data_IF_860551941763
#
_entry.id   IF_860551941763
#
_cell.length_a   1.000
_cell.length_b   1.000
_cell.length_c   1.000
_cell.angle_alpha   90.00
_cell.angle_beta   90.00
_cell.angle_gamma   90.00
#
_symmetry.space_group_name_H-M   'P 1'
#
loop_
_entity.id
_entity.type
_entity.pdbx_description
1 polymer ?
#
# COMPACT_ATOMS: atom_id res chain seq x y z
N UNK A 1 13.37 4.22 -11.87
CA UNK A 1 13.55 4.21 -10.41
C UNK A 1 14.45 4.63 -9.52
N UNK A 2 14.86 5.04 -8.44
CA UNK A 2 15.81 5.37 -7.42
C UNK A 2 15.38 4.70 -6.40
N UNK A 3 16.32 3.80 -5.56
CA UNK A 3 15.93 3.02 -4.11
C UNK A 3 16.95 4.07 -3.61
N UNK A 4 16.07 3.54 -2.57
CA UNK A 4 16.07 4.83 -0.86
C UNK A 4 16.69 3.16 0.16
N UNK A 5 17.54 3.66 1.04
CA UNK A 5 17.78 2.87 2.08
C UNK A 5 16.64 2.67 3.28
N UNK A 6 16.24 1.44 2.73
CA UNK A 6 15.06 1.21 4.21
C UNK A 6 15.11 1.49 5.38
N UNK A 7 14.49 1.73 6.10
CA UNK A 7 14.62 1.40 7.99
C UNK A 7 15.04 -0.36 8.47
N UNK A 8 15.90 0.09 9.49
CA UNK A 8 16.14 -1.25 10.37
C UNK A 8 14.30 -2.00 10.75
N UNK A 9 14.60 -3.40 9.69
CA UNK A 9 13.52 -4.03 10.13
C UNK A 9 13.56 -4.91 9.65
N UNK A 10 11.85 -5.26 8.81
CA UNK A 10 11.84 -6.83 8.03
C UNK A 10 12.44 -6.39 6.88
N UNK A 11 12.49 -6.67 5.73
CA UNK A 11 13.24 -6.71 4.08
C UNK A 11 11.96 -6.41 3.87
N UNK A 12 12.45 -4.93 3.52
CA UNK A 12 11.64 -3.49 2.60
C UNK A 12 12.78 -3.37 1.44
N UNK A 13 11.81 -2.74 -0.23
CA UNK A 13 12.24 -2.13 -0.98
C UNK A 13 11.80 -1.15 -1.19
N UNK A 14 12.29 0.29 -1.02
CA UNK A 14 11.85 1.45 -0.94
C UNK A 14 11.89 1.97 -1.98
N UNK A 15 11.53 3.02 -2.78
CA UNK A 15 11.71 3.58 -4.09
C UNK A 15 10.94 4.68 -4.16
N UNK A 16 11.42 5.74 -5.26
CA UNK A 16 10.93 7.04 -5.89
C UNK A 16 10.78 7.34 -7.04
N UNK A 17 10.24 7.96 -7.73
CA UNK A 17 10.40 8.25 -9.23
C UNK A 17 10.32 9.86 -9.77
N UNK A 18 10.62 10.63 -10.74
CA UNK A 18 9.79 11.44 -10.62
C UNK A 18 8.51 11.24 -11.36
N UNK A 19 7.57 12.14 -11.35
CA UNK A 19 5.88 11.92 -12.30
C UNK A 19 6.35 12.81 -13.36
N UNK A 20 6.00 11.79 -14.31
CA UNK A 20 6.32 12.03 -15.77
C UNK A 20 5.01 11.76 -16.61
N UNK A 21 4.58 12.28 -17.73
CA UNK A 21 3.62 11.46 -18.62
C UNK A 21 3.86 10.09 -19.03
N UNK A 22 3.40 8.98 -18.30
CA UNK A 22 3.40 7.35 -18.87
C UNK A 22 2.25 6.88 -18.63
N UNK A 23 2.41 5.40 -19.04
CA UNK A 23 1.86 4.47 -18.87
C UNK A 23 2.20 3.59 -18.31
N UNK A 24 1.13 2.38 -17.29
CA UNK A 24 1.34 1.59 -16.64
C UNK A 24 0.61 0.22 -16.55
N UNK A 25 0.75 -0.98 -16.69
CA UNK A 25 0.23 -2.43 -16.68
C UNK A 25 -1.23 -2.53 -15.36
N UNK A 26 -0.69 -2.17 -14.85
CA UNK A 26 -0.95 -1.90 -13.35
C UNK A 26 -2.10 -0.61 -12.62
N UNK A 27 -1.63 0.35 -13.57
CA UNK A 27 -2.96 1.71 -13.76
C UNK A 27 -4.22 1.37 -13.88
N UNK A 28 -5.07 1.27 -12.63
CA UNK A 28 -6.67 1.55 -12.58
C UNK A 28 -6.89 2.32 -14.01
N UNK A 29 -8.33 2.43 -14.91
CA UNK A 29 -9.10 3.71 -15.39
C UNK A 29 -9.50 4.66 -14.01
N UNK A 30 -8.79 6.07 -14.15
CA UNK A 30 -9.57 6.97 -13.74
C UNK A 30 -10.28 7.48 -14.36
N UNK A 31 -11.72 7.68 -14.21
CA UNK A 31 -13.04 8.37 -14.97
C UNK A 31 -12.82 10.10 -14.74
N UNK A 32 -12.58 10.26 -16.09
CA UNK A 32 -12.52 12.40 -15.61
C UNK A 32 -11.48 12.87 -14.75
N UNK A 33 -10.43 12.33 -14.90
CA UNK A 33 -8.76 12.65 -14.23
C UNK A 33 -8.37 13.69 -15.28
N UNK A 34 -7.95 14.20 -14.15
CA UNK A 34 -6.83 15.44 -14.58
C UNK A 34 -5.56 14.99 -15.35
N UNK A 35 -5.05 15.37 -16.38
CA UNK A 35 -3.66 15.10 -16.94
C UNK A 35 -2.82 15.05 -16.28
N UNK A 36 -2.66 15.92 -14.94
CA UNK A 36 -1.80 15.55 -13.60
C UNK A 36 -1.89 14.32 -12.55
N UNK A 37 -3.42 14.35 -12.43
CA UNK A 37 -3.74 13.09 -11.26
C UNK A 37 -3.44 11.49 -12.50
N UNK A 38 -3.50 11.71 -13.61
CA UNK A 38 -3.31 10.29 -14.47
C UNK A 38 -1.91 10.33 -14.70
N UNK A 39 -0.95 11.55 -14.76
CA UNK A 39 0.67 11.28 -14.61
C UNK A 39 0.90 10.92 -13.15
N UNK A 40 0.38 11.52 -12.30
CA UNK A 40 0.88 10.84 -10.44
C UNK A 40 0.01 9.27 -10.31
N UNK A 41 -0.60 9.18 -10.84
CA UNK A 41 -1.45 7.47 -10.84
C UNK A 41 -0.77 6.56 -11.82
N UNK A 42 -0.60 6.85 -12.88
CA UNK A 42 1.05 6.19 -14.01
C UNK A 42 2.09 6.12 -13.58
N UNK A 43 2.86 7.21 -13.21
CA UNK A 43 3.96 7.23 -12.38
C UNK A 43 4.14 6.15 -11.14
N UNK A 44 3.19 6.50 -9.90
CA UNK A 44 2.97 5.73 -8.99
C UNK A 44 3.10 4.07 -9.30
N UNK A 45 1.96 3.86 -10.98
CA UNK A 45 2.06 2.41 -10.87
C UNK A 45 2.93 1.68 -11.38
N UNK A 46 3.79 2.42 -12.44
CA UNK A 46 4.92 1.94 -13.39
C UNK A 46 5.90 2.25 -12.40
N UNK A 47 6.06 2.88 -10.99
CA UNK A 47 7.36 2.55 -10.24
C UNK A 47 7.01 0.95 -9.24
N UNK A 48 5.97 0.91 -8.90
CA UNK A 48 5.37 -0.21 -8.52
C UNK A 48 6.04 -1.58 -9.50
N UNK A 49 5.46 -1.14 -11.27
CA UNK A 49 6.50 -2.39 -11.77
C UNK A 49 7.70 -2.61 -11.48
N UNK A 50 8.12 -1.19 -11.67
CA UNK A 50 10.05 -1.68 -11.49
C UNK A 50 10.30 -1.92 -10.43
N UNK A 51 9.85 -1.93 -9.06
CA UNK A 51 9.37 -2.28 -7.76
C UNK A 51 9.40 -4.18 -7.29
N UNK A 52 8.68 -4.37 -8.11
CA UNK A 52 8.41 -6.09 -8.35
C UNK A 52 9.09 -6.78 -8.92
N UNK A 53 9.48 -6.33 -10.67
CA UNK A 53 10.52 -6.62 -11.12
C UNK A 53 12.15 -6.83 -10.63
N UNK A 54 12.48 -5.82 -9.50
CA UNK A 54 13.09 -5.79 -8.79
C UNK A 54 12.86 -7.09 -7.42
N UNK A 55 12.01 -7.17 -7.13
CA UNK A 55 11.17 -8.11 -6.10
C UNK A 55 10.96 -9.64 -6.94
N UNK A 56 11.67 -9.82 -7.91
CA UNK A 56 11.38 -11.04 -8.76
C UNK A 56 9.69 -11.56 -8.61
N UNK A 57 8.81 -10.51 -8.97
CA UNK A 57 7.63 -10.68 -9.27
C UNK A 57 7.00 -10.75 -10.42
N UNK A 58 6.45 -11.48 -11.41
CA UNK A 58 6.06 -11.49 -12.76
C UNK A 58 4.60 -10.43 -12.78
N UNK A 59 5.12 -9.61 -13.73
CA UNK A 59 4.14 -8.58 -13.58
C UNK A 59 2.47 -9.02 -14.12
N UNK A 60 2.93 -10.06 -15.20
CA UNK A 60 2.14 -10.18 -16.12
C UNK A 60 1.04 -11.37 -15.11
N UNK A 61 1.21 -11.24 -13.69
CA UNK A 61 0.93 -12.68 -13.23
C UNK A 61 -0.01 -12.25 -12.05
N UNK A 62 0.22 -10.76 -11.93
CA UNK A 62 -0.19 -10.29 -10.39
C UNK A 62 -1.85 -9.30 -10.84
N UNK A 63 -2.45 -8.98 -10.11
CA UNK A 63 -3.37 -7.58 -10.03
C UNK A 63 -3.43 -6.94 -9.01
N UNK A 64 -3.79 -5.36 -9.01
CA UNK A 64 -3.88 -4.51 -7.99
C UNK A 64 -4.99 -4.29 -7.50
N UNK A 65 -5.10 -4.86 -6.13
CA UNK A 65 -6.78 -5.10 -5.83
C UNK A 65 -6.84 -3.85 -4.29
N UNK A 66 -8.01 -3.70 -4.47
CA UNK A 66 -7.89 -2.47 -2.99
C UNK A 66 -8.93 -2.77 -2.26
N UNK A 67 -8.40 -2.71 -0.72
CA UNK A 67 -9.49 -3.36 0.55
C UNK A 67 -11.10 -2.08 0.50
N UNK A 68 -11.45 -2.82 1.30
CA UNK A 68 -12.75 -1.59 1.55
C UNK A 68 -12.68 -0.17 2.24
N UNK A 69 -11.56 -0.03 2.84
CA UNK A 69 -10.99 1.58 2.99
C UNK A 69 -9.65 1.99 1.90
N UNK A 70 -9.83 1.08 0.36
CA UNK A 70 -9.43 1.28 -0.73
C UNK A 70 -7.72 1.30 -0.35
N UNK A 71 -7.24 0.79 0.37
CA UNK A 71 -6.01 0.72 0.64
C UNK A 71 -5.38 -0.63 -0.43
N UNK A 72 -4.41 -0.56 -2.08
CA UNK A 72 -4.14 -1.54 -2.15
C UNK A 72 -3.60 -2.61 -1.89
N UNK A 73 -3.71 -3.65 -2.81
CA UNK A 73 -2.76 -5.03 -1.98
C UNK A 73 -2.28 -5.60 -3.41
N UNK A 74 -1.66 -6.40 -3.49
CA UNK A 74 -1.01 -7.20 -4.74
C UNK A 74 -1.94 -9.00 -4.63
N UNK A 75 -2.96 -9.29 -5.44
CA UNK A 75 -3.73 -10.60 -5.48
C UNK A 75 -2.87 -11.52 -7.28
N UNK A 76 -2.84 -12.45 -6.88
CA UNK A 76 -2.29 -13.93 -8.41
C UNK A 76 -3.10 -13.29 -9.09
N UNK A 77 -3.31 -13.11 -10.37
CA UNK A 77 -4.74 -12.98 -11.42
C UNK A 77 -5.64 -15.17 -11.14
N UNK A 78 -6.48 -14.64 -11.16
CA UNK A 78 -6.99 -16.00 -11.33
C UNK A 78 -6.98 -16.89 -12.72
N UNK A 79 -6.00 -18.26 -12.38
CA UNK A 79 -5.77 -19.48 -12.76
C UNK A 79 -4.79 -19.32 -13.36
N UNK A 80 -3.97 -18.50 -12.52
CA UNK A 80 -2.33 -18.79 -12.27
C UNK A 80 -1.58 -19.59 -11.14
N UNK A 81 -1.50 -20.61 -11.50
CA UNK A 81 -0.86 -21.62 -10.63
C UNK A 81 0.15 -21.13 -9.28
N UNK A 82 -0.21 -20.08 -8.93
CA UNK A 82 1.08 -19.71 -7.83
C UNK A 82 0.87 -19.55 -6.53
N UNK A 83 1.51 -20.32 -5.54
CA UNK A 83 0.95 -20.24 -4.14
C UNK A 83 2.11 -19.35 -3.05
N UNK A 84 3.28 -19.09 -3.65
CA UNK A 84 3.93 -18.02 -2.69
C UNK A 84 3.52 -17.03 -2.29
N UNK A 85 3.18 -16.70 -0.83
CA UNK A 85 2.62 -15.22 -0.85
C UNK A 85 3.83 -13.72 -1.00
N UNK A 86 2.72 -13.06 -1.79
CA UNK A 86 2.88 -11.98 -2.34
C UNK A 86 3.57 -10.56 -1.11
N UNK A 87 4.13 -9.84 -1.53
CA UNK A 87 4.85 -8.49 -0.64
C UNK A 87 3.50 -7.97 -0.50
N UNK A 88 3.42 -7.30 0.64
CA UNK A 88 2.48 -5.65 0.61
C UNK A 88 3.23 -4.65 0.24
N UNK A 89 2.21 -3.90 -0.57
CA UNK A 89 2.76 -2.43 -0.92
C UNK A 89 2.08 -1.23 -0.32
N UNK A 90 2.77 0.11 -0.57
CA UNK A 90 2.21 1.05 -0.42
C UNK A 90 3.01 2.21 -1.48
N UNK A 91 1.85 2.82 -1.80
CA UNK A 91 2.18 3.92 -2.60
C UNK A 91 1.66 5.55 -2.38
N UNK A 92 2.50 6.40 -2.97
CA UNK A 92 2.05 7.57 -2.14
C UNK A 92 2.63 8.27 -3.64
N UNK A 93 2.48 9.84 -3.76
CA UNK A 93 2.92 10.76 -3.63
C UNK A 93 2.72 12.44 -3.65
N UNK A 94 3.92 13.22 -3.98
CA UNK A 94 3.73 14.23 -3.69
C UNK A 94 4.41 15.40 -4.52
N UNK A 95 4.13 16.20 -4.82
CA UNK A 95 4.97 17.22 -5.87
C UNK A 95 5.16 17.34 -7.38
N UNK A 96 6.71 16.88 -7.46
CA UNK A 96 7.45 15.86 -8.22
C UNK A 96 7.44 14.31 -8.62
N UNK A 97 7.23 13.67 -6.92
CA UNK A 97 7.44 12.78 -6.85
C UNK A 97 6.54 11.81 -6.87
N UNK A 98 6.91 10.31 -6.65
CA UNK A 98 5.93 9.34 -6.68
C UNK A 98 6.94 7.81 -5.64
N UNK A 99 6.58 7.91 -4.93
CA UNK A 99 6.74 7.18 -3.83
C UNK A 99 6.26 5.43 -3.54
N UNK A 100 7.13 4.23 -3.02
CA UNK A 100 6.52 3.12 -3.59
C UNK A 100 7.46 1.99 -2.15
N UNK A 101 6.84 1.67 -1.22
CA UNK A 101 7.42 0.58 -0.66
C UNK A 101 6.85 -0.40 -0.90
N UNK A 102 7.75 -1.91 -1.07
CA UNK A 102 7.49 -3.51 -0.98
C UNK A 102 7.85 -3.87 0.54
N UNK A 103 7.29 -4.57 1.16
CA UNK A 103 7.59 -5.51 2.48
C UNK A 103 7.67 -6.66 2.72
N UNK A 104 8.70 -7.44 3.09
CA UNK A 104 7.87 -9.04 2.86
C UNK A 104 6.97 -9.35 3.94
N UNK A 105 6.57 -11.22 2.94
CA UNK A 105 5.40 -10.90 3.69
C UNK A 105 5.08 -11.55 4.87
N UNK A 106 4.36 -11.49 5.74
CA UNK A 106 3.42 -11.33 6.96
C UNK A 106 3.56 -9.95 7.69
N UNK A 107 3.64 -8.79 6.99
CA UNK A 107 4.01 -7.11 7.48
C UNK A 107 3.18 -6.40 6.29
N UNK A 108 2.78 -5.92 7.26
CA UNK A 108 1.93 -4.28 6.01
C UNK A 108 2.77 -2.79 6.77
N UNK A 109 2.54 -2.52 5.04
CA UNK A 109 3.76 -1.08 5.08
C UNK A 109 2.80 -0.01 4.84
N UNK A 110 3.14 0.99 5.21
CA UNK A 110 2.93 2.55 4.86
C UNK A 110 4.22 3.46 4.24
N UNK A 111 3.50 4.21 3.22
CA UNK A 111 4.98 4.66 2.93
C UNK A 111 4.22 6.07 2.41
N UNK A 112 4.69 7.30 3.43
CA UNK A 112 4.40 8.78 2.70
C UNK A 112 5.60 9.53 2.46
N UNK A 113 5.43 10.16 1.57
CA UNK A 113 6.67 11.42 1.20
C UNK A 113 6.12 12.80 0.97
N UNK A 114 6.73 13.75 1.17
CA UNK A 114 6.68 15.29 1.13
C UNK A 114 7.69 16.23 0.89
N UNK A 115 7.97 17.22 0.48
CA UNK A 115 9.29 18.30 0.12
C UNK A 115 9.29 18.52 1.85
N UNK A 116 10.40 18.36 1.54
CA UNK A 116 11.09 18.58 3.39
C UNK A 116 11.33 20.31 3.70
N UNK A 117 10.82 21.17 2.94
CA UNK A 117 10.56 22.90 2.98
C UNK A 117 9.59 23.12 2.58
N UNK A 118 8.50 21.98 2.38
CA UNK A 118 7.00 22.24 2.30
C UNK A 118 6.54 22.78 3.98
N UNK A 119 6.12 24.03 4.40
CA UNK A 119 5.54 24.62 5.64
C UNK A 119 4.15 23.71 5.81
N UNK A 120 3.53 23.47 6.71
CA UNK A 120 2.51 22.84 6.95
C UNK A 120 1.49 24.31 7.66
N UNK A 121 0.28 24.47 6.82
CA UNK A 121 -0.23 25.71 8.06
C UNK A 121 -0.81 25.76 8.97
N UNK A 122 -0.58 26.37 10.54
CA UNK A 122 -0.89 26.14 11.45
C UNK A 122 -1.84 25.81 11.96
N UNK A 123 -3.62 26.39 10.89
CA UNK A 123 -4.60 25.96 11.57
C UNK A 123 -4.76 24.30 10.85
N UNK A 124 -3.71 23.64 10.14
CA UNK A 124 -3.81 22.32 9.98
C UNK A 124 -3.07 21.23 11.23
N UNK A 125 -2.72 22.09 12.18
CA UNK A 125 -2.13 21.57 13.23
C UNK A 125 -3.14 21.15 14.28
N UNK A 126 -4.28 21.65 14.06
CA UNK A 126 -5.76 21.24 15.23
C UNK A 126 -6.22 19.74 14.32
N UNK A 127 -5.76 19.40 13.02
CA UNK A 127 -6.88 18.71 12.32
C UNK A 127 -5.54 16.99 12.25
N UNK A 128 -3.86 17.64 12.92
CA UNK A 128 -3.24 16.45 13.00
C UNK A 128 -3.44 16.04 14.34
N UNK A 129 -2.90 16.70 15.11
CA UNK A 129 -2.49 16.81 16.95
C UNK A 129 -4.06 17.49 17.52
N UNK A 130 -3.86 16.83 18.41
CA UNK A 130 -4.50 17.11 19.81
C UNK A 130 -3.99 17.30 21.39
N UNK A 131 -4.34 18.19 22.39
CA UNK A 131 -3.59 18.02 23.70
C UNK A 131 -2.12 18.40 23.71
N UNK A 132 -1.46 17.97 24.32
CA UNK A 132 0.18 18.15 24.56
C UNK A 132 0.98 17.84 23.35
N UNK A 133 0.52 16.92 22.59
CA UNK A 133 0.90 16.71 20.97
C UNK A 133 0.97 18.20 20.36
N UNK A 134 -0.54 18.79 19.98
CA UNK A 134 -0.81 20.09 19.28
C UNK A 134 0.09 21.25 19.98
N UNK A 135 0.04 21.48 21.49
CA UNK A 135 0.97 22.55 21.87
C UNK A 135 2.35 22.42 21.11
N UNK A 136 2.95 21.43 21.28
CA UNK A 136 3.94 20.60 21.19
C UNK A 136 4.68 21.47 19.59
N UNK A 137 3.86 20.69 18.79
CA UNK A 137 3.76 21.31 17.41
C UNK A 137 3.54 22.59 17.24
N UNK A 138 2.76 23.55 17.66
CA UNK A 138 2.89 24.79 17.70
C UNK A 138 3.94 25.42 18.31
N UNK A 139 4.49 25.13 19.21
CA UNK A 139 5.77 25.07 19.66
C UNK A 139 6.93 24.21 18.55
N UNK A 140 6.81 23.80 17.94
CA UNK A 140 7.75 23.27 16.87
C UNK A 140 7.62 22.92 15.50
N UNK A 141 7.27 24.36 14.65
CA UNK A 141 6.40 24.29 13.72
C UNK A 141 7.58 23.29 12.51
N UNK A 142 8.61 23.32 12.10
CA UNK A 142 9.47 22.87 11.82
C UNK A 142 9.27 21.46 11.50
N UNK A 143 9.06 20.34 12.63
CA UNK A 143 8.54 19.02 12.63
C UNK A 143 7.48 18.80 12.37
N UNK A 144 6.66 19.64 11.27
CA UNK A 144 5.07 19.48 11.27
C UNK A 144 5.28 19.36 9.77
N UNK A 145 5.95 18.41 9.14
CA UNK A 145 6.03 17.80 7.87
C UNK A 145 6.54 16.23 8.38
N UNK A 146 7.08 15.84 8.88
CA UNK A 146 8.08 14.84 9.95
C UNK A 146 6.60 14.09 10.15
N UNK A 147 5.95 14.91 11.20
CA UNK A 147 4.92 14.59 12.08
C UNK A 147 3.76 14.18 10.94
N UNK A 148 3.18 14.98 10.42
CA UNK A 148 2.25 14.99 8.63
C UNK A 148 2.84 13.41 8.18
N UNK A 149 4.22 13.33 7.63
CA UNK A 149 4.33 12.28 6.72
C UNK A 149 4.18 11.03 7.48
N UNK A 150 4.28 10.72 9.02
CA UNK A 150 4.69 9.73 9.65
C UNK A 150 3.26 9.18 9.96
N UNK A 151 2.25 10.22 10.27
CA UNK A 151 1.14 9.88 10.77
C UNK A 151 0.20 9.24 9.50
N UNK A 152 0.77 9.65 8.03
CA UNK A 152 -0.09 9.08 7.39
C UNK A 152 0.29 7.74 7.01
N UNK A 153 1.71 7.75 6.87
CA UNK A 153 2.29 6.19 6.75
C UNK A 153 2.12 5.53 7.81
N UNK A 154 1.54 5.71 9.31
CA UNK A 154 1.08 4.78 10.38
C UNK A 154 -0.45 4.38 9.39
N UNK A 155 -1.23 5.36 9.19
CA UNK A 155 -2.82 5.01 8.43
C UNK A 155 -2.85 4.28 7.51
N UNK A 156 -1.71 4.20 6.50
CA UNK A 156 -1.37 3.20 5.20
C UNK A 156 -0.82 2.00 5.83
N UNK A 157 -0.19 1.97 6.83
CA UNK A 157 -0.07 0.40 6.89
C UNK A 157 -1.00 0.17 7.89
N UNK A 158 -2.01 0.84 8.47
CA UNK A 158 -3.39 0.35 9.50
C UNK A 158 -3.87 -0.18 8.60
N UNK A 159 -3.83 0.44 6.89
CA UNK A 159 -5.41 0.18 5.81
C UNK A 159 -6.46 0.56 6.25
N UNK A 160 -5.98 1.37 7.19
CA UNK A 160 -7.70 2.53 7.22
C UNK A 160 -7.61 4.16 6.66
N UNK A 161 -6.44 4.42 6.30
CA UNK A 161 -6.90 5.69 5.73
C UNK A 161 -6.63 6.43 6.58
N UNK A 162 -7.87 7.61 6.09
CA UNK A 162 -8.54 8.74 7.42
C UNK A 162 -9.65 7.83 7.96
N UNK A 163 -10.27 6.82 8.02
CA UNK A 163 -10.52 6.25 9.01
C UNK A 163 -10.31 6.46 10.63
N UNK A 164 -8.83 6.31 10.29
CA UNK A 164 -8.06 6.18 11.58
C UNK A 164 -7.97 7.91 11.61
N UNK A 165 -7.93 8.28 12.27
CA UNK A 165 -7.93 9.75 12.91
C UNK A 165 -6.49 10.43 13.28
N UNK A 166 -5.91 11.08 12.49
CA UNK A 166 -4.58 11.42 12.52
C UNK A 166 -4.51 12.01 14.29
N UNK A 167 -5.27 12.77 15.05
CA UNK A 167 -5.16 13.30 16.28
C UNK A 167 -5.24 12.33 17.63
N UNK A 168 -5.56 10.60 16.71
CA UNK A 168 -5.68 9.75 18.01
C UNK A 168 -4.51 8.74 17.48
N UNK A 169 -3.96 8.83 16.52
CA UNK A 169 -2.31 8.15 16.76
C UNK A 169 -1.24 8.71 17.69
N UNK A 170 -0.95 8.20 18.56
CA UNK A 170 0.39 8.45 18.98
C UNK A 170 1.95 7.74 18.23
N UNK A 171 2.79 8.53 17.46
CA UNK A 171 3.51 7.87 17.09
C UNK A 171 4.58 7.05 17.64
N UNK A 172 4.70 7.18 18.89
CA UNK A 172 6.32 6.30 19.36
C UNK A 172 5.50 4.68 20.00
N UNK A 173 4.05 4.55 19.25
CA UNK A 173 3.19 3.62 19.51
C UNK A 173 3.30 2.46 18.73
N UNK A 174 4.18 3.10 17.29
CA UNK A 174 4.45 2.33 15.80
C UNK A 174 5.40 2.23 15.31
N UNK A 175 5.65 1.30 14.68
CA UNK A 175 6.87 1.06 13.88
C UNK A 175 7.13 1.84 12.75
N UNK A 176 7.86 3.75 13.31
CA UNK A 176 7.74 4.29 11.90
C UNK A 176 9.21 4.89 12.15
N UNK A 177 9.86 5.10 10.83
CA UNK A 177 11.09 5.68 10.78
C UNK A 177 10.77 6.68 9.64
N UNK A 178 11.44 8.13 10.18
CA UNK A 178 11.23 9.45 8.85
C UNK A 178 12.59 9.41 8.26
N UNK A 179 13.27 10.16 7.51
CA UNK A 179 13.97 10.50 7.15
C UNK A 179 13.98 11.50 5.72
N UNK A 180 15.31 12.18 5.52
CA UNK A 180 15.21 12.86 4.30
C UNK A 180 16.04 12.39 3.36
N UNK A 181 15.64 12.47 1.80
CA UNK A 181 16.00 12.13 0.60
C UNK A 181 16.09 12.88 0.10
N UNK A 182 17.34 13.83 -0.25
CA UNK A 182 17.41 14.70 -1.43
C UNK A 182 15.89 16.19 -1.50
N UNK A 183 16.39 16.43 -0.01
CA UNK A 183 14.95 17.17 0.19
C UNK A 183 13.65 16.47 0.51
N UNK A 184 13.70 15.48 -0.01
CA UNK A 184 12.26 15.10 0.68
C UNK A 184 12.36 14.17 1.79
N UNK A 185 11.23 14.62 2.76
CA UNK A 185 10.84 13.89 4.24
C UNK A 185 10.16 12.80 3.93
N UNK A 186 10.23 11.76 3.96
CA UNK A 186 9.86 10.41 3.95
C UNK A 186 9.25 9.48 5.21
N UNK A 187 8.61 9.30 5.69
CA UNK A 187 8.41 8.00 6.58
C UNK A 187 7.48 6.51 5.57
N UNK A 188 8.01 5.81 6.74
CA UNK A 188 7.83 4.35 6.59
C UNK A 188 7.48 3.68 7.69
N UNK A 189 6.59 3.36 7.86
CA UNK A 189 5.37 2.29 9.36
C UNK A 189 5.46 1.27 8.33
N UNK A 190 5.47 0.30 9.52
CA UNK A 190 5.33 -0.83 9.35
C UNK A 190 4.61 -1.71 10.54
N UNK A 191 3.96 -3.13 10.54
CA UNK A 191 3.57 -3.81 11.52
C UNK A 191 2.88 -5.37 11.11
N UNK A 192 2.75 -6.32 11.96
CA UNK A 192 2.63 -7.63 11.57
C UNK A 192 0.96 -7.31 11.11
N UNK A 193 0.75 -8.02 9.83
CA UNK A 193 -0.30 -7.97 8.65
C UNK A 193 -1.10 -8.46 9.70
N UNK A 194 -2.40 -7.92 9.53
CA UNK A 194 -3.73 -8.51 10.05
C UNK A 194 -4.10 -9.57 8.88
N UNK A 195 -5.61 -9.54 9.43
CA UNK A 195 -6.34 -10.49 8.59
C UNK A 195 -6.35 -10.25 6.63
N UNK A 196 -5.95 -11.06 6.03
CA UNK A 196 -5.82 -10.76 4.50
C UNK A 196 -7.41 -10.45 4.23
N UNK A 197 -7.72 -9.44 3.19
CA UNK A 197 -8.66 -9.12 2.43
C UNK A 197 -9.28 -10.86 1.87
N UNK A 198 -10.75 -11.30 1.83
CA UNK A 198 -10.92 -12.36 1.45
C UNK A 198 -11.45 -12.48 0.13
N UNK A 199 -10.43 -13.39 -0.87
CA UNK A 199 -11.45 -13.53 -2.63
C UNK A 199 -12.91 -14.60 -2.79
N UNK A 200 -13.45 -14.25 -3.30
CA UNK A 200 -14.35 -15.23 -4.25
C UNK A 200 -13.62 -16.58 -4.27
N UNK A 201 -13.07 -16.86 -4.68
CA UNK A 201 -11.86 -17.99 -4.74
C UNK A 201 -11.96 -18.46 -3.05
N UNK A 202 -11.62 -17.75 -2.27
CA UNK A 202 -11.57 -18.45 -0.80
C UNK A 202 -12.25 -18.90 -0.74
N UNK A 203 -13.61 -17.70 -0.99
CA UNK A 203 -15.00 -18.13 -0.15
C UNK A 203 -15.56 -19.27 -0.73
N UNK A 204 -15.18 -19.72 -2.26
CA UNK A 204 -15.37 -21.35 -2.86
C UNK A 204 -14.48 -22.13 -2.45
N UNK A 205 -13.01 -22.23 -2.13
CA UNK A 205 -12.38 -23.28 -1.19
C UNK A 205 -12.65 -23.50 -0.01
N UNK A 206 -12.95 -22.56 1.03
CA UNK A 206 -13.49 -22.60 2.34
C UNK A 206 -15.09 -23.48 2.01
N UNK A 207 -16.27 -23.17 1.29
CA UNK A 207 -17.50 -24.27 0.83
C UNK A 207 -17.19 -25.62 0.14
N UNK A 208 -16.06 -25.52 -0.24
CA UNK A 208 -15.79 -26.79 -1.01
C UNK A 208 -15.21 -27.87 0.06
N UNK A 209 -14.21 -27.42 1.02
CA UNK A 209 -13.49 -27.75 2.41
C UNK A 209 -15.00 -28.40 2.91
N UNK A 210 -15.88 -27.23 3.30
CA UNK A 210 -17.03 -27.82 3.71
C UNK A 210 -17.99 -29.09 3.35
N UNK A 211 -18.53 -28.83 1.66
CA UNK A 211 -19.04 -29.82 1.25
C UNK A 211 -17.99 -31.07 1.04
N UNK A 212 -16.81 -31.42 1.73
CA UNK A 212 -15.86 -32.63 2.07
C UNK A 212 -15.98 -32.85 2.83
N UNK A 213 -16.18 -32.36 3.95
CA UNK A 213 -16.03 -32.51 5.29
C UNK A 213 -17.54 -33.21 5.45
N UNK A 214 -18.62 -32.58 5.33
CA UNK A 214 -19.62 -32.92 5.27
C UNK A 214 -20.33 -34.81 4.50
N UNK A 215 -19.20 -35.00 3.16
CA UNK A 215 -19.46 -35.94 2.31
C UNK A 215 -18.20 -36.45 1.95
N UNK A 216 -18.09 -37.83 2.79
CA UNK A 216 -16.99 -38.33 2.83
C UNK A 216 -16.52 -39.04 1.33
N UNK A 217 -17.84 -39.21 0.38
CA UNK A 217 -17.77 -39.43 -0.60
C UNK A 217 -18.27 -38.52 -1.61
N UNK A 218 -17.21 -37.13 -1.49
CA UNK A 218 -16.71 -35.93 -2.01
C UNK A 218 -16.19 -36.35 -3.22
N UNK A 219 -17.24 -36.73 -4.48
CA UNK A 219 -15.83 -36.46 -5.73
C UNK A 219 -16.16 -35.23 -6.68
N UNK A 220 -14.42 -35.05 -6.72
CA UNK A 220 -15.11 -33.43 -8.22
C UNK A 220 -14.14 -34.50 -9.78
N UNK A 221 -15.53 -34.27 -10.12
CA UNK A 221 -15.52 -34.69 -11.56
C UNK A 221 -16.60 -33.64 -12.67
N UNK A 222 -15.40 -33.43 -13.70
CA UNK A 222 -16.11 -32.53 -14.76
C UNK A 222 -16.86 -33.57 -15.22
N UNK A 223 -18.60 -33.46 -14.98
CA UNK A 223 -19.30 -34.40 -16.13
C UNK A 223 -19.70 -33.48 -17.45
N UNK A 224 -18.79 -33.82 -17.85
CA UNK A 224 -18.89 -33.43 -19.54
C UNK A 224 -19.93 -34.67 -20.10
N UNK A 225 -21.34 -34.19 -20.30
CA UNK A 225 -22.32 -34.71 -20.63
C UNK A 225 -22.04 -34.69 -22.25
N UNK A 226 -21.15 -35.56 -22.99
CA UNK A 226 -21.35 -35.68 -24.63
C UNK A 226 -22.96 -36.13 -24.43
N UNK A 227 -24.17 -35.52 -25.00
CA UNK A 227 -25.53 -35.55 -25.50
C UNK A 227 -25.44 -36.08 -26.72
N UNK A 228 -24.66 -36.91 -27.29
CA UNK A 228 -25.03 -36.95 -28.63
C UNK A 228 -26.24 -37.92 -29.25
N UNK A 229 -27.26 -37.81 -29.53
CA UNK A 229 -28.56 -38.41 -29.99
C UNK A 229 -28.54 -38.05 -31.67
#
# INVERSE_FOLDING_TARGET
>A
MEKMDPPKGPRMLIARKRIEECSSNLADVIPRATNKRLADHNTGRLLLEECLAEWSIPIDSIEVLRTEERAPYLSWLDGVWMNHPLPDISLGHSGEWAVCALIEPGYWVGIDGEPSDRGIQENAFDMMAKGEELDWLRSNPKQAIRVWTAKEAIQKSEKKGMHLNPRDISIEQHQVESFIHDGLMISVAWRDAGVAPRSAEDDLLDATLEAMKENPDFSVGCKTSRNNV
#
